data_IF_975572306214
#
_entry.id   IF_975572306214
#
_cell.length_a   1.000
_cell.length_b   1.000
_cell.length_c   1.000
_cell.angle_alpha   90.00
_cell.angle_beta   90.00
_cell.angle_gamma   90.00
#
_symmetry.space_group_name_H-M   'P 1'
#
loop_
_entity.id
_entity.type
_entity.pdbx_description
1 polymer ?
#
# COMPACT_ATOMS: atom_id res chain seq x y z
N UNK A 1 33.04 25.95 -28.21
CA UNK A 1 32.71 24.48 -27.63
C UNK A 1 31.94 24.65 -26.89
N UNK A 2 30.60 23.42 -26.93
CA UNK A 2 29.02 23.12 -26.57
C UNK A 2 28.75 22.76 -24.73
N UNK A 3 28.15 23.11 -24.70
CA UNK A 3 28.24 22.23 -23.33
C UNK A 3 27.47 21.22 -23.43
N UNK A 4 27.58 19.80 -22.74
CA UNK A 4 27.15 18.74 -23.60
C UNK A 4 26.26 18.56 -22.51
N UNK A 5 24.80 18.32 -23.14
CA UNK A 5 23.91 18.26 -22.18
C UNK A 5 23.71 17.11 -21.46
N UNK A 6 23.47 16.79 -19.99
CA UNK A 6 23.79 15.44 -19.02
C UNK A 6 22.13 15.12 -19.29
N UNK A 7 21.82 13.99 -19.44
CA UNK A 7 20.94 13.34 -19.57
C UNK A 7 20.13 12.87 -18.14
N UNK A 8 19.28 12.91 -18.01
CA UNK A 8 18.25 13.04 -16.23
C UNK A 8 18.66 11.09 -16.56
N UNK A 9 19.71 10.72 -16.33
CA UNK A 9 19.33 9.51 -15.68
C UNK A 9 19.04 9.43 -14.12
N UNK A 10 17.96 9.42 -13.77
CA UNK A 10 17.45 9.25 -12.28
C UNK A 10 16.05 9.52 -12.17
N UNK A 11 15.40 8.36 -12.81
CA UNK A 11 14.31 8.32 -12.65
C UNK A 11 13.44 6.77 -13.33
N UNK A 12 14.55 5.88 -12.26
CA UNK A 12 14.07 4.39 -12.25
C UNK A 12 14.23 3.87 -10.91
N UNK A 13 15.02 4.50 -9.52
CA UNK A 13 14.44 3.81 -8.07
C UNK A 13 12.86 3.99 -7.53
N UNK A 14 12.54 5.27 -8.03
CA UNK A 14 11.33 4.92 -7.32
C UNK A 14 9.74 3.93 -7.43
N UNK A 15 10.66 3.22 -9.08
CA UNK A 15 9.80 2.54 -9.23
C UNK A 15 10.08 1.06 -8.66
N UNK A 16 11.42 0.59 -8.29
CA UNK A 16 11.70 -0.71 -7.92
C UNK A 16 11.05 -0.85 -6.79
N UNK A 17 11.06 -0.04 -5.90
CA UNK A 17 10.42 -0.24 -4.62
C UNK A 17 9.24 -0.73 -4.26
N UNK A 18 8.04 -1.09 -5.66
CA UNK A 18 6.54 -1.09 -5.62
C UNK A 18 6.16 -1.66 -7.07
N UNK A 19 7.26 -1.88 -7.54
CA UNK A 19 7.39 -2.97 -9.31
C UNK A 19 6.73 -4.94 -8.63
N UNK A 20 7.10 -4.82 -7.50
CA UNK A 20 7.40 -6.17 -7.16
C UNK A 20 5.89 -6.49 -6.45
N UNK A 21 4.77 -6.67 -7.42
CA UNK A 21 4.20 -7.37 -6.84
C UNK A 21 4.87 -8.61 -6.99
N UNK A 22 5.25 -9.42 -5.44
CA UNK A 22 5.99 -10.37 -5.57
C UNK A 22 5.17 -12.35 -5.23
N UNK A 23 4.17 -11.73 -5.31
CA UNK A 23 3.24 -13.37 -4.65
C UNK A 23 2.01 -13.95 -5.53
N UNK A 24 1.59 -15.08 -5.69
CA UNK A 24 0.46 -15.10 -6.36
C UNK A 24 -0.41 -15.60 -5.98
N UNK A 25 -0.34 -16.04 -4.71
CA UNK A 25 -1.72 -17.03 -4.25
C UNK A 25 -1.78 -15.83 -2.49
N UNK A 26 -3.02 -16.03 -2.83
CA UNK A 26 -3.65 -15.06 -1.26
C UNK A 26 -3.51 -15.83 -0.10
N UNK A 27 -2.63 -15.46 1.29
CA UNK A 27 -2.98 -16.25 2.21
C UNK A 27 -4.33 -16.30 2.96
N UNK A 28 -5.18 -15.06 2.60
CA UNK A 28 -6.64 -15.11 3.05
C UNK A 28 -7.47 -14.65 1.14
N UNK A 29 -8.47 -15.45 1.23
CA UNK A 29 -9.14 -16.13 -0.12
C UNK A 29 -10.40 -15.49 0.07
N UNK A 30 -10.69 -15.47 1.59
CA UNK A 30 -11.66 -13.97 1.99
C UNK A 30 -11.36 -13.54 3.28
N UNK A 31 -12.00 -12.01 3.14
CA UNK A 31 -11.68 -11.77 4.81
C UNK A 31 -12.85 -12.09 5.31
N UNK A 32 -12.34 -12.27 6.85
CA UNK A 32 -12.89 -12.86 8.15
C UNK A 32 -12.71 -12.32 9.33
N UNK A 33 -11.30 -11.58 9.04
CA UNK A 33 -11.36 -10.68 10.49
C UNK A 33 -11.22 -9.11 10.25
N UNK A 34 -12.31 -8.57 11.41
CA UNK A 34 -12.48 -7.53 11.15
C UNK A 34 -11.24 -6.55 11.16
N UNK A 35 -11.85 -4.99 10.58
CA UNK A 35 -10.51 -4.21 10.12
C UNK A 35 -10.07 -3.49 11.64
N UNK A 36 -8.75 -3.52 11.82
CA UNK A 36 -8.11 -2.82 12.62
C UNK A 36 -8.71 -1.50 12.28
N UNK A 37 -9.51 -0.55 13.22
CA UNK A 37 -9.69 0.49 12.61
C UNK A 37 -8.65 1.74 12.84
N UNK A 38 -7.36 1.23 14.10
CA UNK A 38 -6.42 2.21 14.14
C UNK A 38 -5.76 2.66 12.34
N UNK A 39 -5.75 1.28 11.75
CA UNK A 39 -5.02 1.47 10.27
C UNK A 39 -5.69 2.80 9.35
N UNK A 40 -7.02 2.85 9.74
CA UNK A 40 -7.96 3.77 8.93
C UNK A 40 -7.72 4.94 8.86
N UNK A 41 -7.25 6.19 7.64
CA UNK A 41 -7.14 7.01 7.76
C UNK A 41 -6.66 7.61 6.85
N UNK A 42 -6.15 8.73 6.47
CA UNK A 42 -4.90 9.44 6.03
C UNK A 42 -3.71 9.71 6.20
N UNK A 43 -2.53 8.86 5.54
CA UNK A 43 -0.81 8.73 5.79
C UNK A 43 -0.28 9.68 5.44
N UNK A 44 0.97 10.17 5.35
CA UNK A 44 1.74 10.54 4.79
C UNK A 44 3.27 10.68 5.14
N UNK A 45 4.64 10.63 3.97
CA UNK A 45 6.08 10.26 4.28
C UNK A 45 6.24 11.16 3.32
N UNK A 46 7.80 11.10 3.84
CA UNK A 46 8.47 11.86 2.58
C UNK A 46 9.57 10.73 1.94
N UNK A 47 9.47 10.49 0.71
CA UNK A 47 9.79 9.84 -0.16
C UNK A 47 10.85 10.18 -1.24
N UNK A 48 11.89 10.06 -1.34
CA UNK A 48 12.94 11.11 -1.99
C UNK A 48 12.72 12.09 -2.63
N UNK A 49 12.36 13.23 -0.93
CA UNK A 49 12.08 14.46 -0.92
C UNK A 49 10.95 14.69 -1.48
N UNK A 50 9.90 14.03 -1.72
CA UNK A 50 8.58 14.47 -2.18
C UNK A 50 7.67 13.82 -0.95
N UNK A 51 6.32 14.32 -1.14
CA UNK A 51 5.63 13.94 -0.31
C UNK A 51 4.41 13.25 -0.81
N UNK A 52 4.52 12.13 -0.23
CA UNK A 52 3.76 10.73 -0.67
C UNK A 52 2.81 10.15 0.34
N UNK A 53 1.33 10.15 -0.24
CA UNK A 53 0.12 9.71 1.04
C UNK A 53 -0.47 8.36 0.65
N UNK A 54 -0.43 7.95 1.22
CA UNK A 54 -0.99 6.74 1.86
C UNK A 54 -2.95 6.56 2.86
N UNK A 55 -3.62 6.43 1.69
CA UNK A 55 -4.97 6.51 2.18
C UNK A 55 -5.45 4.99 2.61
N UNK A 56 -5.96 4.99 3.59
CA UNK A 56 -6.35 3.70 4.38
C UNK A 56 -8.07 3.95 4.53
N UNK A 57 -9.01 3.40 3.74
CA UNK A 57 -10.73 3.73 4.06
C UNK A 57 -10.81 2.01 4.39
N UNK A 58 -11.95 2.24 5.24
CA UNK A 58 -12.64 0.89 5.40
C UNK A 58 -13.66 0.56 3.98
N UNK A 59 -13.81 -0.75 3.47
CA UNK A 59 -14.63 -0.94 2.48
C UNK A 59 -15.54 -1.75 2.45
N UNK A 60 -15.19 -3.13 3.68
CA UNK A 60 -16.14 -3.67 4.59
C UNK A 60 -15.78 -3.85 6.07
N UNK A 61 -16.41 -4.60 6.58
CA UNK A 61 -16.60 -4.58 7.99
C UNK A 61 -14.99 -5.44 8.41
N UNK A 62 -14.47 -6.06 7.09
CA UNK A 62 -13.02 -6.99 7.68
C UNK A 62 -11.77 -6.69 6.33
N UNK A 63 -12.10 -5.27 5.49
CA UNK A 63 -11.18 -4.93 4.48
C UNK A 63 -11.58 -3.73 4.04
N UNK A 64 -10.21 -3.40 3.44
CA UNK A 64 -9.85 -2.23 3.51
C UNK A 64 -9.39 -1.79 1.79
N UNK A 65 -10.07 -0.37 1.27
CA UNK A 65 -9.50 0.32 0.21
C UNK A 65 -8.15 0.95 0.48
N UNK A 66 -7.44 0.53 0.10
CA UNK A 66 -5.86 1.27 -0.69
C UNK A 66 -5.76 1.80 -1.71
N UNK A 67 -5.73 3.05 -1.11
CA UNK A 67 -4.70 4.29 -2.39
C UNK A 67 -3.43 4.16 -2.07
N UNK A 68 -2.22 4.40 -2.83
CA UNK A 68 -0.81 4.69 -2.71
C UNK A 68 -0.31 4.97 -3.85
N UNK A 69 0.88 5.99 -4.31
CA UNK A 69 0.44 7.45 -4.03
C UNK A 69 -0.78 7.58 -3.80
N UNK A 70 -1.45 8.18 -2.91
CA UNK A 70 -3.20 8.89 -2.91
C UNK A 70 -2.96 10.15 -3.53
N UNK A 71 -4.07 10.52 -4.25
CA UNK A 71 -4.01 11.87 -4.71
C UNK A 71 -3.62 12.68 -5.82
N UNK A 72 -2.63 11.14 -6.73
CA UNK A 72 -1.91 11.66 -7.64
C UNK A 72 -2.37 10.72 -8.96
N UNK A 73 -2.10 11.24 -10.04
CA UNK A 73 -2.34 10.73 -11.43
C UNK A 73 -1.68 9.28 -11.57
N UNK A 74 -0.92 9.29 -10.50
CA UNK A 74 0.01 7.39 -10.68
C UNK A 74 -1.21 7.06 -9.12
N UNK A 75 -1.76 7.21 -9.01
CA UNK A 75 -2.74 5.90 -7.67
C UNK A 75 -2.98 4.84 -8.00
N UNK A 76 -1.90 4.07 -7.27
CA UNK A 76 -2.59 2.55 -7.25
C UNK A 76 -3.87 2.06 -6.56
N UNK A 77 -4.51 1.02 -6.55
CA UNK A 77 -5.48 0.84 -5.28
C UNK A 77 -5.56 -0.66 -5.41
N UNK A 78 -5.64 -0.93 -4.28
CA UNK A 78 -5.26 -2.54 -3.66
C UNK A 78 -6.55 -2.64 -2.94
N UNK A 79 -7.52 -3.43 -2.30
CA UNK A 79 -8.15 -4.65 -1.60
C UNK A 79 -6.88 -5.24 -0.54
N UNK A 80 -7.30 -4.97 1.13
CA UNK A 80 -6.44 -5.64 1.80
C UNK A 80 -7.66 -5.89 2.95
N UNK A 81 -6.99 -7.15 3.63
CA UNK A 81 -7.38 -7.96 4.74
C UNK A 81 -6.54 -8.28 5.85
N UNK A 82 -6.69 -8.44 7.07
CA UNK A 82 -5.72 -8.99 7.70
C UNK A 82 -6.14 -10.27 7.75
N UNK A 83 -3.97 -11.04 8.11
CA UNK A 83 -3.91 -12.15 7.43
C UNK A 83 -4.08 -13.15 8.95
N UNK A 84 -4.87 -14.29 8.64
CA UNK A 84 -4.14 -15.21 10.12
C UNK A 84 -2.93 -15.68 10.58
N UNK A 85 -3.27 -16.22 11.78
CA UNK A 85 -1.82 -17.21 11.67
C UNK A 85 -0.75 -17.05 11.54
N UNK A 86 -0.42 -15.94 11.92
CA UNK A 86 0.85 -14.98 11.93
C UNK A 86 1.13 -14.41 13.24
N UNK A 87 2.53 -14.31 13.86
CA UNK A 87 3.13 -13.49 15.06
C UNK A 87 3.01 -12.42 14.85
N UNK A 88 2.85 -11.83 14.34
CA UNK A 88 3.14 -10.12 13.83
C UNK A 88 1.42 -9.91 12.85
N UNK A 89 0.95 -8.72 13.29
CA UNK A 89 -0.10 -8.11 12.65
C UNK A 89 0.03 -7.75 10.76
N UNK A 90 -0.27 -8.96 10.04
CA UNK A 90 -0.03 -9.10 8.35
C UNK A 90 -1.16 -8.46 7.73
N UNK A 91 -1.64 -7.83 7.14
CA UNK A 91 -2.08 -7.12 5.63
C UNK A 91 -1.69 -8.01 4.63
N UNK A 92 -2.71 -8.80 3.86
CA UNK A 92 -2.77 -9.51 2.57
C UNK A 92 -3.13 -7.87 1.75
N UNK A 93 -2.07 -7.11 0.72
CA UNK A 93 -2.80 -6.12 -0.22
C UNK A 93 -2.75 -6.99 -1.48
N UNK A 94 -4.19 -6.53 -2.38
CA UNK A 94 -4.51 -7.07 -3.49
C UNK A 94 -4.59 -6.23 -4.51
N UNK A 95 -3.48 -5.63 -5.50
CA UNK A 95 -3.41 -4.85 -6.28
C UNK A 95 -4.50 -5.06 -7.62
N UNK A 96 -5.59 -4.23 -7.65
CA UNK A 96 -6.42 -4.30 -9.04
C UNK A 96 -6.53 -3.12 -10.02
N UNK A 97 -5.79 -2.10 -9.50
CA UNK A 97 -6.17 -0.71 -10.39
C UNK A 97 -5.29 0.07 -10.39
N UNK A 98 -5.11 1.04 -11.37
CA UNK A 98 -4.64 2.48 -11.04
C UNK A 98 -5.39 3.70 -11.84
N UNK A 99 -5.09 5.03 -11.24
CA UNK A 99 -5.99 5.97 -11.94
C UNK A 99 -5.70 6.25 -13.20
N UNK A 100 -4.68 6.07 -13.92
CA UNK A 100 -4.32 6.14 -15.17
C UNK A 100 -4.28 5.12 -16.22
N UNK A 101 -5.29 4.00 -15.28
CA UNK A 101 -4.82 2.48 -16.02
C UNK A 101 -3.80 1.81 -17.14
N UNK A 102 -2.56 2.33 -15.80
CA UNK A 102 -2.06 2.12 -16.74
C UNK A 102 -1.09 1.00 -15.99
N UNK A 103 -1.05 0.62 -14.98
CA UNK A 103 -1.00 -0.64 -13.91
C UNK A 103 -1.27 -2.25 -14.74
N UNK A 104 0.02 -3.13 -14.46
CA UNK A 104 -0.72 -4.57 -14.93
C UNK A 104 -0.54 -5.39 -13.48
N UNK A 105 -1.36 -6.03 -12.21
CA UNK A 105 -1.17 -6.50 -11.77
C UNK A 105 -1.75 -8.44 -11.75
N UNK A 106 -1.60 -8.53 -12.89
CA UNK A 106 -2.29 -9.75 -12.96
C UNK A 106 -1.58 -10.91 -13.22
N UNK A 107 0.18 -10.74 -13.22
CA UNK A 107 1.10 -11.81 -12.86
C UNK A 107 0.98 -12.16 -11.60
N UNK A 108 1.33 -11.47 -11.05
CA UNK A 108 1.53 -10.98 -9.03
C UNK A 108 0.40 -9.96 -8.77
N UNK A 109 -0.29 -10.36 -8.39
CA UNK A 109 -1.61 -9.60 -7.36
C UNK A 109 -1.08 -9.36 -6.12
N UNK A 110 -0.34 -9.70 -5.33
CA UNK A 110 -0.35 -9.99 -3.85
C UNK A 110 0.82 -9.44 -3.68
N UNK A 111 0.81 -8.56 -2.55
CA UNK A 111 1.83 -8.18 -1.28
C UNK A 111 1.64 -8.38 -0.04
N UNK A 112 2.49 -8.50 0.76
CA UNK A 112 2.15 -8.77 2.37
C UNK A 112 2.81 -7.40 3.10
N UNK A 113 2.31 -6.70 3.93
CA UNK A 113 2.39 -5.88 4.75
C UNK A 113 2.54 -6.36 6.61
N UNK A 114 3.47 -6.40 7.38
CA UNK A 114 3.38 -6.22 8.60
C UNK A 114 3.32 -4.72 9.04
N UNK A 115 2.45 -4.21 10.07
CA UNK A 115 2.56 -3.12 10.20
C UNK A 115 2.47 -3.17 11.97
N UNK A 116 2.70 -1.74 12.39
CA UNK A 116 2.54 -1.33 13.88
C UNK A 116 1.97 0.05 13.66
N UNK A 117 1.16 0.54 14.93
CA UNK A 117 0.78 2.15 15.02
C UNK A 117 0.80 2.22 16.29
N UNK A 118 1.82 3.46 16.59
CA UNK A 118 2.26 4.16 18.04
C UNK A 118 2.10 5.84 17.48
N UNK A 119 0.81 5.96 18.19
CA UNK A 119 0.14 7.09 18.06
C UNK A 119 -0.26 7.94 16.70
N UNK A 120 0.12 8.56 16.71
CA UNK A 120 0.22 9.29 15.05
C UNK A 120 1.41 8.71 13.84
N UNK A 121 1.70 7.14 14.26
CA UNK A 121 3.02 6.72 12.99
C UNK A 121 2.48 5.72 13.30
N UNK A 122 2.58 5.12 12.00
CA UNK A 122 2.08 3.86 11.37
C UNK A 122 3.84 3.71 10.81
N UNK A 123 3.88 2.25 11.21
CA UNK A 123 5.13 1.73 11.03
C UNK A 123 4.55 0.38 9.78
N UNK A 124 5.11 0.11 8.77
CA UNK A 124 4.76 -0.54 7.45
C UNK A 124 6.40 -1.36 7.21
N UNK A 125 6.13 -2.57 6.83
CA UNK A 125 7.36 -3.49 6.05
C UNK A 125 6.73 -4.44 5.20
N UNK A 126 6.69 -4.68 4.47
CA UNK A 126 6.72 -5.36 3.13
C UNK A 126 7.77 -7.35 3.54
N UNK A 127 7.08 -7.84 3.45
CA UNK A 127 7.73 -9.31 3.79
C UNK A 127 8.59 -9.59 1.91
N UNK A 128 10.28 -9.81 2.58
CA UNK A 128 11.05 -9.77 1.22
C UNK A 128 10.86 -10.90 0.51
N UNK A 129 10.25 -11.17 -0.23
CA UNK A 129 10.59 -12.37 -1.35
C UNK A 129 12.32 -13.21 -1.57
N UNK A 130 13.56 -12.04 -0.86
CA UNK A 130 14.47 -12.54 -0.68
C UNK A 130 14.51 -14.05 0.08
N UNK A 131 13.87 -13.50 1.02
CA UNK A 131 13.92 -14.55 2.22
C UNK A 131 12.81 -15.31 2.49
N UNK A 132 11.30 -15.15 2.39
CA UNK A 132 9.99 -15.73 1.46
C UNK A 132 9.77 -15.64 0.35
N UNK A 133 10.33 -17.16 -0.41
CA UNK A 133 10.32 -16.84 -1.70
C UNK A 133 8.44 -17.44 -2.35
N UNK A 134 7.86 -16.79 -3.56
CA UNK A 134 6.64 -17.12 -3.78
C UNK A 134 6.59 -18.41 -3.54
N UNK A 135 5.49 -19.08 -3.29
CA UNK A 135 4.61 -20.24 -3.25
C UNK A 135 3.24 -20.37 -3.94
N UNK A 136 3.29 -21.79 -4.18
CA UNK A 136 2.13 -22.33 -5.01
C UNK A 136 0.86 -22.24 -4.06
N UNK A 137 1.02 -22.53 -3.17
CA UNK A 137 -0.55 -22.59 -2.06
C UNK A 137 -0.40 -21.44 -0.84
N UNK A 138 -1.43 -20.67 -0.83
CA UNK A 138 -0.95 -20.14 0.86
C UNK A 138 -0.95 -20.91 1.90
N UNK A 139 -0.68 -22.48 2.41
CA UNK A 139 -0.68 -22.66 3.38
C UNK A 139 1.05 -23.18 3.11
N UNK A 140 1.71 -22.80 2.13
CA UNK A 140 3.32 -23.48 1.93
C UNK A 140 3.87 -21.86 1.89
N UNK A 141 3.18 -20.62 1.51
CA UNK A 141 3.52 -19.46 1.82
C UNK A 141 3.24 -19.16 3.52
N UNK A 142 2.18 -19.59 4.04
CA UNK A 142 1.98 -18.97 5.21
C UNK A 142 3.25 -19.92 6.73
N UNK A 143 3.70 -21.09 5.92
CA UNK A 143 4.57 -22.20 6.80
C UNK A 143 5.86 -21.13 6.20
N UNK A 144 6.33 -20.61 5.30
CA UNK A 144 7.65 -20.04 4.86
C UNK A 144 8.02 -18.82 5.81
N UNK A 145 6.80 -18.20 6.16
CA UNK A 145 6.34 -16.43 6.73
C UNK A 145 6.89 -17.41 7.76
N UNK A 146 6.39 -18.20 8.61
CA UNK A 146 6.49 -18.64 9.67
C UNK A 146 7.75 -19.37 10.68
N UNK A 147 8.27 -19.94 9.67
CA UNK A 147 9.80 -20.59 9.89
C UNK A 147 10.68 -19.38 9.62
N UNK A 148 10.75 -18.23 9.31
CA UNK A 148 11.33 -17.21 9.35
C UNK A 148 10.92 -15.80 10.18
N UNK A 149 10.34 -16.52 11.01
CA UNK A 149 9.44 -14.84 12.11
C UNK A 149 10.96 -14.12 12.42
N UNK A 150 11.73 -15.33 13.54
CA UNK A 150 13.12 -14.55 14.01
C UNK A 150 14.20 -14.13 12.44
N UNK A 151 13.85 -14.43 11.48
CA UNK A 151 14.94 -13.66 11.00
C UNK A 151 14.92 -12.42 10.70
N UNK A 152 15.89 -11.54 10.95
CA UNK A 152 16.08 -9.99 10.79
C UNK A 152 15.50 -9.58 9.50
N UNK A 153 16.18 -10.43 8.34
CA UNK A 153 15.53 -9.81 6.90
C UNK A 153 14.32 -10.17 6.63
N UNK A 154 13.39 -11.01 7.23
CA UNK A 154 12.42 -11.17 7.00
C UNK A 154 11.42 -10.13 6.08
N UNK A 155 11.63 -8.83 6.85
CA UNK A 155 10.90 -7.67 6.00
C UNK A 155 12.01 -6.72 5.66
N UNK A 156 11.33 -5.80 4.26
CA UNK A 156 11.64 -4.67 3.83
C UNK A 156 12.30 -3.91 4.58
N UNK A 157 13.28 -2.83 4.18
CA UNK A 157 13.19 -1.26 4.61
C UNK A 157 11.79 -0.65 5.01
N UNK A 158 11.92 -0.72 6.52
CA UNK A 158 10.99 -0.19 6.94
C UNK A 158 10.18 1.25 6.06
N UNK A 159 8.77 1.36 5.81
CA UNK A 159 8.50 2.35 5.70
C UNK A 159 7.43 3.06 7.23
N UNK A 160 7.89 4.15 7.33
CA UNK A 160 7.66 5.05 8.05
C UNK A 160 6.36 6.12 7.98
N UNK A 161 4.90 6.38 7.91
CA UNK A 161 3.64 7.19 7.69
C UNK A 161 3.37 7.95 8.68
N UNK A 162 3.48 9.61 8.95
CA UNK A 162 2.72 10.19 10.23
C UNK A 162 0.96 10.41 9.67
N UNK A 163 -0.21 10.00 10.11
CA UNK A 163 -1.28 10.41 10.45
C UNK A 163 -1.38 11.82 9.73
N UNK A 164 -2.42 12.12 8.84
CA UNK A 164 -2.48 13.39 8.36
C UNK A 164 -3.67 13.98 9.24
N UNK A 165 -3.38 15.05 9.69
CA UNK A 165 -4.52 15.41 10.67
C UNK A 165 -5.63 16.24 9.91
N UNK A 166 -6.81 15.84 10.13
CA UNK A 166 -8.43 16.84 9.50
C UNK A 166 -8.21 18.06 9.38
N UNK A 167 -8.06 18.77 8.34
CA UNK A 167 -9.16 20.09 8.48
C UNK A 167 -9.73 20.65 9.93
N UNK A 168 -9.01 21.26 10.58
CA UNK A 168 -9.76 22.01 11.55
C UNK A 168 -11.23 22.55 12.08
N UNK A 169 -11.90 22.03 10.44
CA UNK A 169 -13.63 22.28 10.59
C UNK A 169 -13.09 21.07 9.20
N UNK A 170 -13.70 20.08 9.51
CA UNK A 170 -13.82 18.65 9.54
C UNK A 170 -15.86 19.08 7.99
N UNK A 171 -16.69 20.63 8.62
CA UNK A 171 -17.34 20.76 7.75
C UNK A 171 -17.39 21.74 6.97
N UNK A 172 -16.10 22.53 6.36
CA UNK A 172 -15.74 23.24 5.80
C UNK A 172 -16.47 22.86 4.05
N UNK A 173 -17.29 23.80 3.58
CA UNK A 173 -17.84 23.71 1.97
C UNK A 173 -16.54 23.16 1.44
N UNK A 174 -16.60 21.85 1.13
CA UNK A 174 -15.45 21.63 -0.08
C UNK A 174 -16.12 21.92 -1.29
N UNK A 175 -14.68 22.44 -1.84
CA UNK A 175 -14.93 23.41 -3.55
C UNK A 175 -15.26 21.98 -4.54
N UNK A 176 -16.92 22.25 -4.56
CA UNK A 176 -17.22 21.39 -5.26
C UNK A 176 -16.75 21.79 -6.81
N UNK A 177 -16.23 21.21 -7.69
CA UNK A 177 -16.23 21.15 -9.17
C UNK A 177 -17.42 21.39 -9.72
N UNK A 178 -17.46 22.88 -10.58
CA UNK A 178 -18.60 23.06 -10.85
C UNK A 178 -19.22 22.02 -12.15
N UNK A 179 -21.16 21.41 -11.71
CA UNK A 179 -21.32 21.03 -13.02
C UNK A 179 -20.91 20.79 -13.97
N UNK A 180 -20.85 19.58 -14.87
CA UNK A 180 -21.13 19.74 -16.48
C UNK A 180 -22.28 21.08 -16.83
N UNK A 181 -22.18 21.64 -17.92
CA UNK A 181 -23.28 22.15 -18.26
C UNK A 181 -24.63 21.50 -18.87
N UNK A 182 -25.94 21.67 -18.35
CA UNK A 182 -27.32 20.95 -18.34
C UNK A 182 -27.42 19.88 -17.23
N UNK A 183 -26.19 19.41 -16.28
CA UNK A 183 -26.53 19.02 -15.30
C UNK A 183 -27.61 19.55 -14.01
N UNK A 184 -27.98 20.88 -14.28
CA UNK A 184 -28.44 21.55 -13.17
C UNK A 184 -30.14 21.59 -13.22
N UNK A 185 -30.90 20.63 -13.45
CA UNK A 185 -32.22 20.69 -13.85
C UNK A 185 -32.54 19.52 -12.94
#
# INVERSE_FOLDING_TARGET
MKPATLRPVLSWLAAVLLAGCDYTVPLAEKPEVPVDKALIGQWQTTLDGKDVRLSVLALAADEYLVAYPSGTPDTLYARACLCQGTEFALVQLRWFGSANARADFSAHPYQYAAYGIEGDTLVARLINPEVVKPAQTAAALLSAIKANNTNPDLFRSELRFTRVKPPADPRAPLARPPLPAGWDK
#
